data_IF_908036343083
#
_entry.id   IF_908036343083
#
_cell.length_a   1.000
_cell.length_b   1.000
_cell.length_c   1.000
_cell.angle_alpha   90.00
_cell.angle_beta   90.00
_cell.angle_gamma   90.00
#
_symmetry.space_group_name_H-M   'P 1'
#
loop_
_entity.id
_entity.type
_entity.pdbx_description
1 polymer ?
#
# COMPACT_ATOMS: atom_id res chain seq x y z
N UNK A 1 -4.27 -13.66 -13.58
CA UNK A 1 -2.87 -14.67 -12.97
C UNK A 1 -1.74 -14.01 -12.31
N UNK A 2 -1.47 -12.75 -11.49
CA UNK A 2 -0.14 -11.92 -10.83
C UNK A 2 0.81 -12.33 -11.11
N UNK A 3 1.49 -11.76 -11.98
CA UNK A 3 3.04 -11.75 -12.69
C UNK A 3 3.86 -10.47 -12.03
N UNK A 4 4.95 -10.99 -11.02
CA UNK A 4 5.64 -10.20 -10.54
C UNK A 4 6.37 -9.57 -11.63
N UNK A 5 6.51 -8.09 -11.81
CA UNK A 5 7.64 -7.33 -12.67
C UNK A 5 9.15 -7.72 -12.57
N UNK A 6 9.73 -8.04 -13.79
CA UNK A 6 10.91 -8.62 -13.85
C UNK A 6 12.17 -7.88 -13.06
N UNK A 7 12.16 -6.16 -13.02
CA UNK A 7 12.93 -5.18 -12.90
C UNK A 7 12.46 -5.22 -10.79
N UNK A 8 11.52 -5.52 -10.44
CA UNK A 8 10.99 -5.60 -9.25
C UNK A 8 11.71 -7.00 -8.54
N UNK A 9 11.31 -7.78 -9.41
CA UNK A 9 11.97 -8.78 -8.61
C UNK A 9 14.00 -8.82 -8.19
N UNK A 10 14.70 -8.18 -9.89
CA UNK A 10 15.82 -7.44 -8.97
C UNK A 10 16.03 -6.58 -7.83
N UNK A 11 15.60 -5.76 -7.54
CA UNK A 11 15.15 -5.09 -6.09
C UNK A 11 14.96 -6.25 -5.17
N UNK A 12 14.45 -7.05 -5.43
CA UNK A 12 14.23 -8.30 -4.17
C UNK A 12 15.14 -8.86 -3.82
N UNK A 13 15.71 -9.32 -4.75
CA UNK A 13 16.80 -10.54 -4.89
C UNK A 13 17.68 -9.84 -3.66
N UNK A 14 18.35 -8.43 -3.90
CA UNK A 14 19.30 -7.83 -3.38
C UNK A 14 19.12 -8.05 -2.08
N UNK A 15 17.70 -8.67 -1.56
CA UNK A 15 17.41 -8.69 0.51
C UNK A 15 17.17 -10.25 0.49
N UNK A 16 16.91 -11.10 -0.33
CA UNK A 16 16.73 -12.43 -0.41
C UNK A 16 18.54 -13.30 -0.11
N UNK A 17 19.07 -12.72 -1.00
CA UNK A 17 20.65 -13.38 -0.91
C UNK A 17 21.75 -13.10 0.05
N UNK A 18 21.15 -11.98 0.99
CA UNK A 18 21.68 -11.62 2.07
C UNK A 18 21.44 -12.32 3.56
N UNK A 19 21.90 -13.65 3.69
CA UNK A 19 22.11 -14.78 4.68
C UNK A 19 21.99 -13.97 5.88
N UNK A 20 22.70 -13.03 6.34
CA UNK A 20 22.97 -12.41 7.79
C UNK A 20 21.62 -12.33 8.63
N UNK A 21 20.91 -12.89 9.34
CA UNK A 21 19.54 -12.71 10.24
C UNK A 21 18.73 -12.99 10.07
N UNK A 22 17.97 -14.29 10.30
CA UNK A 22 16.83 -14.41 10.67
C UNK A 22 16.00 -13.70 11.86
N UNK A 23 15.47 -12.25 11.15
CA UNK A 23 14.41 -11.96 12.29
C UNK A 23 13.14 -11.93 11.55
N UNK A 24 12.42 -12.05 12.47
CA UNK A 24 10.80 -12.51 12.29
C UNK A 24 10.01 -11.14 12.79
N UNK A 25 10.08 -10.11 11.67
CA UNK A 25 9.93 -9.13 12.10
C UNK A 25 8.22 -9.28 11.12
N UNK A 26 7.30 -9.98 12.30
CA UNK A 26 5.79 -9.62 12.39
C UNK A 26 5.68 -7.55 12.79
N UNK A 27 5.55 -7.38 11.90
CA UNK A 27 5.26 -6.35 12.28
C UNK A 27 4.92 -6.00 13.66
N UNK A 28 5.82 -5.35 14.31
CA UNK A 28 5.73 -4.35 15.52
C UNK A 28 4.40 -4.12 16.12
N UNK A 29 3.61 -5.67 17.19
CA UNK A 29 3.10 -5.58 18.16
C UNK A 29 2.60 -7.32 18.86
N UNK A 30 3.63 -7.51 19.55
CA UNK A 30 3.64 -8.74 19.96
C UNK A 30 3.27 -8.31 21.46
N UNK A 31 3.16 -7.18 21.95
CA UNK A 31 3.21 -7.65 23.36
C UNK A 31 1.27 -6.88 23.91
N UNK A 32 0.62 -6.59 22.64
CA UNK A 32 -0.77 -6.65 23.08
C UNK A 32 -1.80 -7.51 22.66
N UNK A 33 -2.70 -7.51 23.95
CA UNK A 33 -3.65 -8.78 23.81
C UNK A 33 -4.21 -9.12 22.31
N UNK A 34 -3.88 -10.38 21.52
CA UNK A 34 -4.26 -9.88 19.80
C UNK A 34 -5.90 -10.06 19.77
N UNK A 35 -6.31 -8.36 19.63
CA UNK A 35 -7.34 -8.15 19.14
C UNK A 35 -7.47 -8.96 17.70
N UNK A 36 -8.87 -10.08 17.46
CA UNK A 36 -9.08 -10.28 16.43
C UNK A 36 -8.53 -9.40 14.93
N UNK A 37 -8.01 -10.39 14.58
CA UNK A 37 -7.41 -8.97 13.31
C UNK A 37 -8.59 -8.60 12.47
N UNK A 38 -8.75 -7.45 12.41
CA UNK A 38 -9.85 -6.65 11.86
C UNK A 38 -9.05 -5.96 10.82
N UNK A 39 -10.37 -6.64 9.65
CA UNK A 39 -9.84 -5.78 8.21
C UNK A 39 -9.44 -4.76 8.20
N UNK A 40 -8.16 -4.51 7.61
CA UNK A 40 -7.42 -3.37 8.09
C UNK A 40 -8.13 -2.47 6.45
N UNK A 41 -8.51 -0.88 6.15
CA UNK A 41 -8.54 -0.53 5.06
C UNK A 41 -7.05 -0.26 4.34
N UNK A 42 -6.68 -0.69 3.27
CA UNK A 42 -5.46 -0.73 2.38
C UNK A 42 -5.73 0.23 1.12
N UNK A 43 -4.91 0.79 0.63
CA UNK A 43 -4.70 1.56 -0.40
C UNK A 43 -3.53 0.56 -1.11
N UNK A 44 -3.69 1.41 -2.70
CA UNK A 44 -2.96 0.36 -3.38
C UNK A 44 -1.28 0.23 -3.53
N UNK A 45 -0.66 1.45 -3.19
CA UNK A 45 0.29 1.58 -2.77
C UNK A 45 0.90 1.13 -1.24
N UNK A 46 0.00 1.16 0.01
CA UNK A 46 0.17 0.24 1.13
C UNK A 46 0.18 -1.12 0.84
N UNK A 47 -0.99 -1.45 -0.05
CA UNK A 47 -1.15 -2.75 -0.58
C UNK A 47 0.12 -3.49 -0.53
N UNK A 48 0.66 -3.12 -2.01
CA UNK A 48 2.09 -3.22 -2.46
C UNK A 48 2.98 -3.07 -1.52
N UNK A 49 3.08 -1.99 -0.70
CA UNK A 49 4.44 -2.36 0.15
C UNK A 49 4.39 -3.34 1.55
N UNK A 50 3.17 -3.33 2.26
CA UNK A 50 3.24 -4.54 2.71
C UNK A 50 3.37 -6.15 2.20
N UNK A 51 2.81 -5.79 1.32
CA UNK A 51 3.22 -7.33 0.52
C UNK A 51 4.84 -8.07 0.12
N UNK A 52 5.22 -7.02 0.23
CA UNK A 52 6.69 -6.70 -0.37
C UNK A 52 7.83 -6.72 0.93
N UNK A 53 6.98 -6.00 2.21
CA UNK A 53 8.01 -5.78 3.02
C UNK A 53 8.46 -7.07 3.65
N UNK A 54 7.78 -8.04 3.26
CA UNK A 54 8.30 -9.80 3.61
C UNK A 54 10.07 -10.02 3.35
N UNK A 55 10.57 -8.84 2.41
CA UNK A 55 12.20 -9.64 1.96
C UNK A 55 12.74 -8.60 2.66
N UNK A 56 12.04 -7.46 3.71
CA UNK A 56 13.50 -6.49 4.63
C UNK A 56 13.98 -7.52 5.75
N UNK A 57 14.74 -7.89 5.83
CA UNK A 57 15.58 -9.08 7.38
C UNK A 57 15.79 -8.03 8.52
N UNK A 58 16.55 -6.95 8.28
CA UNK A 58 16.71 -6.08 9.17
C UNK A 58 16.27 -4.69 8.88
N UNK A 59 16.03 -3.81 10.48
CA UNK A 59 15.49 -2.17 9.83
C UNK A 59 16.53 -2.02 9.06
N UNK A 60 17.72 -1.87 8.92
CA UNK A 60 18.27 -1.63 7.75
C UNK A 60 17.76 -1.68 6.59
N UNK A 61 17.13 -3.00 6.05
CA UNK A 61 17.01 -3.22 4.82
C UNK A 61 15.89 -2.82 4.87
N UNK A 62 14.38 -3.06 6.26
CA UNK A 62 13.11 -2.89 5.55
C UNK A 62 13.20 -0.65 5.51
N UNK A 63 14.20 -0.46 5.54
CA UNK A 63 13.73 1.40 5.56
C UNK A 63 14.59 1.48 3.78
N UNK A 64 15.34 0.93 4.03
CA UNK A 64 16.41 1.11 1.97
C UNK A 64 15.42 -0.04 0.83
N UNK A 65 14.73 -0.84 1.35
CA UNK A 65 13.62 -1.71 0.75
C UNK A 65 12.24 -0.84 0.61
N UNK A 66 12.37 -0.65 1.91
CA UNK A 66 10.65 0.94 1.88
C UNK A 66 11.50 1.78 0.74
N UNK A 67 12.58 2.36 0.61
CA UNK A 67 12.97 3.44 -0.43
C UNK A 67 12.71 2.96 -1.49
N UNK A 68 13.24 1.84 -1.62
CA UNK A 68 14.05 1.00 -3.62
C UNK A 68 11.66 0.88 -3.88
N UNK A 69 11.20 0.69 -2.91
CA UNK A 69 9.45 0.03 -3.16
C UNK A 69 8.62 1.62 -3.71
N UNK A 70 9.33 2.53 -3.05
CA UNK A 70 8.71 3.97 -3.10
C UNK A 70 8.93 4.35 -4.54
N UNK A 71 10.49 4.30 -4.74
CA UNK A 71 10.60 4.52 -6.02
C UNK A 71 10.61 3.80 -7.43
N UNK A 72 10.11 2.91 -6.85
CA UNK A 72 9.40 1.99 -7.73
C UNK A 72 8.02 1.99 -8.00
N UNK A 73 7.52 2.01 -7.27
CA UNK A 73 6.01 2.43 -7.14
C UNK A 73 5.68 3.91 -8.49
N UNK A 74 6.69 5.18 -8.07
CA UNK A 74 6.33 6.62 -8.86
C UNK A 74 6.84 6.12 -10.22
N UNK A 75 7.55 4.79 -10.70
CA UNK A 75 8.09 5.13 -11.80
C UNK A 75 7.13 4.22 -12.69
N UNK A 76 6.10 3.25 -12.12
CA UNK A 76 5.75 2.17 -12.77
C UNK A 76 3.84 2.01 -13.06
N UNK A 77 3.50 3.29 -13.65
CA UNK A 77 1.99 3.05 -13.31
C UNK A 77 1.07 1.79 -13.67
N UNK A 78 1.54 0.73 -14.48
CA UNK A 78 1.36 -0.41 -14.44
C UNK A 78 0.87 -1.41 -13.57
N UNK A 79 2.02 -0.83 -12.96
CA UNK A 79 2.23 -1.86 -11.44
C UNK A 79 1.03 -0.69 -10.33
N UNK A 80 1.46 0.38 -10.33
CA UNK A 80 0.17 1.35 -9.75
C UNK A 80 -1.47 0.57 -9.82
N UNK A 81 -1.95 0.56 -10.87
CA UNK A 81 -3.16 0.21 -11.53
C UNK A 81 -3.46 -1.46 -11.14
N UNK A 82 -2.95 -2.23 -11.62
CA UNK A 82 -3.05 -3.44 -11.03
C UNK A 82 -3.09 -3.92 -8.82
N UNK A 83 -1.90 -2.90 -8.45
CA UNK A 83 -2.31 -3.06 -6.89
C UNK A 83 -3.51 -2.09 -6.62
N UNK A 84 -3.80 -1.33 -7.18
CA UNK A 84 -5.41 -0.40 -7.31
C UNK A 84 -6.07 -1.27 -7.47
N UNK A 85 -6.59 -1.61 -8.08
CA UNK A 85 -7.19 -3.08 -8.60
C UNK A 85 -7.24 -4.00 -7.55
N UNK A 86 -6.19 -4.73 -6.85
CA UNK A 86 -5.87 -5.55 -5.78
C UNK A 86 -6.80 -4.95 -4.42
N UNK A 87 -6.11 -3.72 -4.02
CA UNK A 87 -6.97 -3.22 -2.81
C UNK A 87 -8.40 -2.88 -3.25
N UNK A 88 -8.76 -2.65 -4.44
CA UNK A 88 -10.15 -2.28 -4.48
C UNK A 88 -11.27 -3.49 -4.31
N UNK A 89 -10.51 -4.79 -4.94
CA UNK A 89 -11.52 -5.96 -5.14
C UNK A 89 -11.29 -6.72 -3.51
N UNK A 90 -9.86 -6.50 -2.44
CA UNK A 90 -9.87 -6.37 -0.96
C UNK A 90 -11.19 -5.57 -0.16
N UNK A 91 -11.23 -4.28 -0.41
CA UNK A 91 -12.34 -3.44 0.33
C UNK A 91 -14.07 -3.98 0.01
N UNK A 92 -13.95 -4.49 -1.47
CA UNK A 92 -15.33 -5.14 -1.86
C UNK A 92 -15.47 -6.32 -1.03
N UNK A 93 -14.36 -7.35 -0.58
CA UNK A 93 -14.81 -8.76 -0.58
C UNK A 93 -15.27 -8.32 1.08
N UNK A 94 -16.29 -9.11 1.37
CA UNK A 94 -16.56 -9.60 2.97
C UNK A 94 -15.46 -10.53 3.78
N UNK A 95 -14.08 -10.33 3.40
CA UNK A 95 -13.40 -11.19 4.78
C UNK A 95 -12.60 -10.86 5.70
N UNK A 96 -12.52 -11.66 6.43
CA UNK A 96 -11.77 -11.15 7.80
C UNK A 96 -10.30 -11.71 8.05
N UNK A 97 -9.69 -11.98 6.54
CA UNK A 97 -8.31 -11.86 6.67
C UNK A 97 -7.90 -11.00 6.35
N UNK A 98 -6.55 -10.69 6.97
CA UNK A 98 -5.70 -9.67 6.80
C UNK A 98 -5.20 -9.69 4.60
N UNK A 99 -5.12 -8.62 4.84
CA UNK A 99 -5.26 -8.40 3.13
C UNK A 99 -4.02 -9.29 2.84
N UNK A 100 -2.69 -9.10 2.87
CA UNK A 100 -1.72 -10.02 2.96
C UNK A 100 -1.92 -12.07 2.64
N UNK A 101 -3.03 -12.16 3.51
CA UNK A 101 -3.36 -13.54 3.73
C UNK A 101 -4.47 -14.11 2.87
N UNK A 102 -5.31 -12.61 2.66
CA UNK A 102 -6.04 -12.87 1.53
C UNK A 102 -5.50 -12.65 0.40
N UNK A 103 -4.79 -11.88 -0.02
CA UNK A 103 -4.36 -11.71 -1.29
C UNK A 103 -3.21 -13.23 -1.89
N UNK A 104 -2.57 -13.65 -0.84
CA UNK A 104 -1.65 -15.10 -0.99
C UNK A 104 -2.68 -16.68 -1.35
N UNK A 105 -4.17 -16.45 -1.10
CA UNK A 105 -5.24 -17.11 -0.96
C UNK A 105 -5.63 -17.18 -2.49
N UNK A 106 -6.32 -15.56 -2.65
CA UNK A 106 -6.84 -15.36 -3.87
C UNK A 106 -6.18 -14.65 -5.56
N UNK A 107 -5.02 -14.42 -5.02
CA UNK A 107 -4.17 -13.43 -6.38
C UNK A 107 -3.84 -14.42 -7.56
N UNK A 108 -4.03 -15.79 -7.43
CA UNK A 108 -4.61 -16.82 -8.94
C UNK A 108 -5.35 -16.43 -9.54
N UNK A 109 -6.82 -16.25 -8.57
CA UNK A 109 -7.97 -16.15 -8.99
C UNK A 109 -9.05 -15.13 -9.34
N UNK A 110 -8.20 -13.83 -8.89
CA UNK A 110 -8.30 -12.23 -8.84
C UNK A 110 -8.13 -11.73 -10.53
N UNK A 111 -8.91 -11.93 -11.22
CA UNK A 111 -8.85 -10.93 -12.30
C UNK A 111 -9.05 -9.59 -12.61
N UNK A 112 -8.07 -8.57 -12.14
CA UNK A 112 -8.27 -7.29 -12.24
C UNK A 112 -7.99 -6.89 -13.67
N UNK A 113 -9.69 -6.26 -14.02
CA UNK A 113 -9.73 -5.81 -14.97
C UNK A 113 -9.30 -4.10 -15.39
N UNK A 114 -8.53 -4.39 -15.92
CA UNK A 114 -7.86 -3.12 -16.37
C UNK A 114 -8.91 -1.72 -16.22
N UNK A 115 -8.88 -1.16 -15.38
CA UNK A 115 -10.10 -0.10 -15.53
C UNK A 115 -10.40 0.67 -16.60
N UNK A 116 -11.18 0.70 -17.04
CA UNK A 116 -10.99 2.48 -18.20
C UNK A 116 -10.72 3.36 -17.84
N UNK A 117 -8.99 3.67 -17.62
CA UNK A 117 -9.24 5.06 -17.82
C UNK A 117 -9.86 6.00 -16.62
N UNK A 118 -10.05 5.50 -15.31
CA UNK A 118 -9.98 6.78 -14.61
C UNK A 118 -8.56 7.20 -13.74
N UNK A 119 -8.08 8.34 -14.52
CA UNK A 119 -6.76 8.77 -14.31
C UNK A 119 -7.50 9.54 -12.47
N UNK A 120 -7.78 9.23 -11.39
CA UNK A 120 -7.94 9.81 -10.04
C UNK A 120 -6.78 10.54 -9.76
N UNK A 121 -6.73 11.23 -10.40
CA UNK A 121 -5.87 13.01 -9.89
C UNK A 121 -6.37 12.99 -8.64
N UNK A 122 -5.85 12.50 -7.73
CA UNK A 122 -5.92 13.47 -6.08
C UNK A 122 -5.40 14.77 -6.24
N UNK A 123 -6.22 16.11 -6.85
CA UNK A 123 -5.26 17.08 -6.36
C UNK A 123 -6.50 17.28 -4.93
N UNK A 124 -5.87 17.67 -4.10
CA UNK A 124 -5.77 18.54 -2.67
C UNK A 124 -6.04 19.98 -3.31
N UNK A 125 -7.36 20.28 -3.75
CA UNK A 125 -7.52 21.33 -3.95
C UNK A 125 -8.27 21.82 -1.97
N UNK A 126 -6.79 22.16 -1.38
CA UNK A 126 -7.40 22.86 -0.28
C UNK A 126 -7.94 24.46 -1.15
N UNK A 127 -9.16 24.23 -1.36
CA UNK A 127 -9.65 26.18 -1.18
C UNK A 127 -9.78 26.75 -0.22
N UNK A 128 -8.82 26.73 -0.17
CA UNK A 128 -8.50 28.43 0.72
C UNK A 128 -10.38 28.93 1.60
N UNK A 129 -9.89 28.62 3.06
CA UNK A 129 -10.71 29.19 3.99
C UNK A 129 -11.05 30.90 3.79
N UNK A 130 -11.99 31.02 3.59
CA UNK A 130 -12.58 32.57 3.21
C UNK A 130 -13.21 32.67 4.50
N UNK A 131 -12.29 33.27 5.51
CA UNK A 131 -12.82 33.86 6.19
C UNK A 131 -13.55 35.02 6.42
N UNK A 132 -14.85 35.25 6.25
CA UNK A 132 -15.41 36.79 5.98
C UNK A 132 -15.13 37.59 7.23
N UNK A 133 -14.58 38.67 7.48
CA UNK A 133 -14.08 39.23 8.79
C UNK A 133 -16.21 40.04 8.48
N UNK A 134 -16.51 40.21 9.62
CA UNK A 134 -17.97 40.81 9.39
C UNK A 134 -17.39 41.54 10.23
N UNK A 135 -17.40 43.06 9.87
CA UNK A 135 -17.42 44.64 9.98
C UNK A 135 -18.80 44.78 10.15
N UNK A 136 -19.35 45.00 11.73
CA UNK A 136 -20.32 45.89 11.84
C UNK A 136 -20.14 47.30 11.44
N UNK A 137 -20.97 47.67 10.38
CA UNK A 137 -21.44 49.25 10.24
C UNK A 137 -22.23 49.85 10.00
N UNK A 138 -22.33 50.22 11.36
CA UNK A 138 -23.11 51.37 11.94
C UNK A 138 -23.97 52.73 10.85
N UNK A 139 -25.21 53.29 11.53
CA UNK A 139 -25.77 53.87 10.35
C UNK A 139 -25.88 54.06 8.74
N UNK A 140 -27.70 54.76 8.60
CA UNK A 140 -28.24 55.70 9.27
C UNK A 140 -29.35 55.53 9.66
#
# INVERSE_FOLDING_TARGET
MYQMPPELNVILQKYILNPRSVSIYNTRNSNKKKDPEKKSVVNGFTAFRIYYSKFGRTYKDQENLSKELANFWNKNNTVQDIWHGYSEEYKACDTKLSFVKWFETFKSTIQVEKAPNQHLKHKSKISHLIVEDIYESTSE
#
